data_IF_420167413374
#
_entry.id   IF_420167413374
#
_cell.length_a   1.000
_cell.length_b   1.000
_cell.length_c   1.000
_cell.angle_alpha   90.00
_cell.angle_beta   90.00
_cell.angle_gamma   90.00
#
_symmetry.space_group_name_H-M   'P 1'
#
loop_
_entity.id
_entity.type
_entity.pdbx_description
1 polymer ?
#
# COMPACT_ATOMS: atom_id res chain seq x y z
N UNK A 1 -8.85 5.69 3.87
CA UNK A 1 -8.49 4.73 4.74
C UNK A 1 -9.56 3.98 5.40
N UNK A 2 -10.57 4.73 6.15
CA UNK A 2 -11.60 3.90 6.97
C UNK A 2 -12.14 3.17 5.20
N UNK A 3 -12.79 3.99 4.18
CA UNK A 3 -13.41 3.08 3.61
C UNK A 3 -12.71 1.96 2.72
N UNK A 4 -11.33 2.01 2.92
CA UNK A 4 -10.48 0.26 2.51
C UNK A 4 -11.02 -0.53 3.60
N UNK A 5 -11.15 -0.24 4.91
CA UNK A 5 -11.04 -1.05 6.04
C UNK A 5 -12.39 -1.77 5.78
N UNK A 6 -13.25 -0.85 5.58
CA UNK A 6 -14.64 -1.28 5.57
C UNK A 6 -15.29 -2.55 4.77
N UNK A 7 -14.47 -1.89 3.75
CA UNK A 7 -14.79 -2.96 2.33
C UNK A 7 -14.50 -4.50 2.68
N UNK A 8 -13.41 -4.37 3.26
CA UNK A 8 -12.37 -6.03 4.04
C UNK A 8 -13.34 -6.26 5.12
N UNK A 9 -14.06 -5.61 6.03
CA UNK A 9 -14.67 -6.03 7.01
C UNK A 9 -16.22 -6.62 6.41
N UNK A 10 -16.66 -5.91 5.44
CA UNK A 10 -17.98 -5.49 5.06
C UNK A 10 -18.66 -6.57 3.91
N UNK A 11 -17.53 -6.76 2.93
CA UNK A 11 -17.51 -7.70 1.83
C UNK A 11 -17.15 -9.54 1.91
N UNK A 12 -18.33 -10.36 1.61
CA UNK A 12 -17.34 -11.81 1.44
C UNK A 12 -16.89 -11.92 0.42
N UNK A 13 -16.92 -11.40 -0.41
CA UNK A 13 -16.38 -11.70 -1.45
C UNK A 13 -14.76 -11.48 -1.86
N UNK A 14 -14.39 -12.78 -1.94
CA UNK A 14 -12.17 -12.79 -1.61
C UNK A 14 -11.81 -11.30 -2.54
N UNK A 15 -12.21 -11.17 -3.95
CA UNK A 15 -11.60 -10.11 -5.01
C UNK A 15 -12.00 -8.66 -3.98
N UNK A 16 -13.44 -8.90 -3.29
CA UNK A 16 -13.56 -7.28 -3.30
C UNK A 16 -12.92 -7.11 -1.67
N UNK A 17 -12.56 -8.15 -0.86
CA UNK A 17 -11.88 -7.95 0.41
C UNK A 17 -10.52 -7.25 -0.56
N UNK A 18 -9.62 -8.30 -1.19
CA UNK A 18 -8.39 -8.09 -1.34
C UNK A 18 -8.12 -6.32 -2.50
N UNK A 19 -9.05 -6.12 -3.05
CA UNK A 19 -9.52 -4.75 -3.73
C UNK A 19 -9.36 -3.74 -2.44
N UNK A 20 -10.53 -3.77 -0.92
CA UNK A 20 -10.04 -3.10 -0.05
C UNK A 20 -8.93 -2.93 0.45
N UNK A 21 -7.96 -3.45 0.42
CA UNK A 21 -6.78 -3.98 1.99
C UNK A 21 -6.13 -3.16 0.41
N UNK A 22 -5.78 -3.14 -0.85
CA UNK A 22 -4.83 -2.11 -1.39
C UNK A 22 -5.49 -0.55 -1.16
N UNK A 23 -7.08 -0.60 -0.96
CA UNK A 23 -7.31 1.08 -0.99
C UNK A 23 -7.07 1.82 0.29
N UNK A 24 -6.91 0.36 1.15
CA UNK A 24 -6.07 0.71 2.66
C UNK A 24 -4.78 1.01 2.71
N UNK A 25 -4.04 0.15 2.19
CA UNK A 25 -2.63 0.17 2.25
C UNK A 25 -2.05 1.31 1.09
N UNK A 26 -2.94 1.89 0.07
CA UNK A 26 -2.67 3.24 -0.62
C UNK A 26 -2.73 4.62 -0.14
N UNK A 27 -3.86 4.24 0.80
CA UNK A 27 -4.30 5.72 1.75
C UNK A 27 -3.25 5.41 2.86
N UNK A 28 -3.13 4.76 3.66
CA UNK A 28 -1.90 4.08 4.66
C UNK A 28 0.10 5.05 4.08
N UNK A 29 0.16 4.69 2.73
CA UNK A 29 0.95 5.48 2.43
C UNK A 29 0.83 6.67 2.06
N UNK A 30 -0.07 7.01 1.31
CA UNK A 30 -0.26 8.72 1.21
C UNK A 30 0.18 9.32 3.05
N UNK A 31 -1.16 8.85 3.66
CA UNK A 31 -1.03 9.29 4.98
C UNK A 31 0.63 9.51 5.55
N UNK A 32 1.49 8.54 5.59
CA UNK A 32 3.05 8.59 5.87
C UNK A 32 3.82 9.25 5.43
N UNK A 33 3.84 9.44 3.82
CA UNK A 33 4.48 10.69 2.90
C UNK A 33 3.82 12.09 3.55
N UNK A 34 2.52 12.32 3.60
CA UNK A 34 1.96 13.74 3.66
C UNK A 34 2.74 14.03 5.12
N UNK A 35 2.53 12.98 6.06
CA UNK A 35 3.20 13.79 7.63
C UNK A 35 5.33 13.50 7.44
N UNK A 36 5.78 13.07 5.78
CA UNK A 36 6.83 13.38 5.93
C UNK A 36 7.75 14.77 5.14
N UNK A 37 6.44 15.13 4.91
CA UNK A 37 6.80 16.54 4.00
C UNK A 37 7.07 17.89 4.73
N UNK A 38 8.78 18.20 4.61
CA UNK A 38 9.00 19.41 5.32
C UNK A 38 8.45 20.51 4.53
N UNK A 39 8.21 22.04 5.40
CA UNK A 39 7.54 22.90 4.50
C UNK A 39 8.70 23.41 4.02
N UNK A 40 9.03 24.28 2.20
CA UNK A 40 10.28 24.37 2.18
C UNK A 40 10.69 23.51 1.04
N UNK A 41 10.88 22.02 1.97
CA UNK A 41 11.61 20.80 1.92
C UNK A 41 11.54 20.23 0.53
N UNK A 42 12.65 20.36 -0.30
CA UNK A 42 12.55 19.27 -1.50
C UNK A 42 12.86 17.98 -0.76
N UNK A 43 12.82 17.41 -2.30
CA UNK A 43 13.10 15.73 -2.69
C UNK A 43 14.77 15.11 -1.97
N UNK A 44 14.70 14.33 -1.35
CA UNK A 44 15.83 14.04 -0.60
C UNK A 44 16.65 13.41 -1.70
N UNK A 45 17.22 14.26 -2.53
CA UNK A 45 18.44 14.06 -3.19
C UNK A 45 19.34 14.82 -3.58
N UNK A 46 20.49 14.24 -3.58
CA UNK A 46 21.60 14.98 -3.28
C UNK A 46 21.87 15.49 -5.04
N UNK A 47 22.35 16.50 -5.32
CA UNK A 47 22.59 16.99 -6.56
C UNK A 47 23.47 17.42 -6.54
N UNK A 48 24.40 16.42 -7.67
CA UNK A 48 25.93 16.58 -8.07
C UNK A 48 25.64 18.33 -8.78
N UNK A 49 26.00 19.53 -8.29
CA UNK A 49 26.29 20.83 -9.10
C UNK A 49 25.69 21.59 -8.52
N UNK A 50 24.93 21.66 -6.98
CA UNK A 50 23.87 22.90 -6.20
C UNK A 50 24.77 23.68 -6.13
N UNK A 51 26.17 23.32 -5.87
CA UNK A 51 26.95 24.36 -5.41
C UNK A 51 27.87 25.78 -6.38
N UNK A 52 26.74 25.56 -7.50
CA UNK A 52 27.50 26.51 -9.07
C UNK A 52 26.46 27.30 -9.30
N UNK A 53 24.85 27.27 -8.93
CA UNK A 53 24.32 27.92 -9.74
C UNK A 53 23.54 29.17 -8.60
N UNK A 54 24.52 30.12 -9.06
CA UNK A 54 25.15 31.31 -7.72
C UNK A 54 23.56 32.37 -7.45
N UNK A 55 24.25 33.49 -6.29
CA UNK A 55 23.59 33.76 -5.73
C UNK A 55 22.96 33.86 -4.43
N UNK A 56 23.91 34.14 -3.68
CA UNK A 56 23.77 34.53 -2.29
C UNK A 56 24.56 33.39 -1.25
N UNK A 57 25.32 33.26 -0.22
CA UNK A 57 25.96 32.86 0.57
C UNK A 57 25.48 31.41 1.17
N UNK A 58 26.08 30.59 1.03
CA UNK A 58 25.57 29.09 1.66
C UNK A 58 24.70 28.95 2.82
N UNK A 59 24.60 27.88 3.10
CA UNK A 59 24.05 26.92 3.86
C UNK A 59 22.36 26.96 3.92
N UNK A 60 21.73 25.76 3.68
CA UNK A 60 20.95 24.60 3.70
C UNK A 60 19.74 24.55 2.38
N UNK A 61 20.05 23.69 2.19
CA UNK A 61 18.94 23.12 1.06
C UNK A 61 18.16 21.95 2.03
N UNK A 62 17.08 23.09 2.30
CA UNK A 62 15.97 21.92 3.19
C UNK A 62 15.59 20.91 2.44
N UNK A 63 15.84 19.29 3.21
CA UNK A 63 15.30 18.26 2.38
C UNK A 63 14.33 17.64 3.20
N UNK A 64 13.03 17.43 2.45
CA UNK A 64 11.88 16.49 3.07
C UNK A 64 12.43 15.23 3.81
N UNK A 65 11.86 14.46 4.99
CA UNK A 65 12.29 13.43 5.35
C UNK A 65 12.52 12.58 5.00
N UNK A 66 13.66 11.60 4.69
CA UNK A 66 14.14 10.45 3.83
C UNK A 66 13.33 9.35 4.35
N UNK A 67 13.15 9.10 5.72
CA UNK A 67 12.82 7.66 6.45
C UNK A 67 11.50 7.22 6.14
N UNK A 68 10.12 8.54 5.85
CA UNK A 68 8.89 7.96 5.54
C UNK A 68 8.97 7.31 3.64
N UNK A 69 10.02 8.19 3.22
CA UNK A 69 10.12 7.89 1.52
C UNK A 69 10.62 5.91 1.85
N UNK A 70 11.56 5.88 2.17
CA UNK A 70 11.97 4.32 2.32
C UNK A 70 10.79 3.15 2.47
N UNK A 71 10.66 3.92 3.92
CA UNK A 71 9.55 3.01 4.87
C UNK A 71 8.43 2.68 3.80
N UNK A 72 8.03 4.04 3.14
CA UNK A 72 6.59 3.47 1.84
C UNK A 72 7.09 3.03 0.82
N UNK A 73 8.20 3.36 0.31
CA UNK A 73 8.87 2.24 -1.19
C UNK A 73 8.73 0.86 -0.31
N UNK A 74 9.62 0.32 0.46
CA UNK A 74 9.40 -0.96 1.05
C UNK A 74 7.72 -1.52 1.52
N UNK A 75 6.50 -0.69 1.77
CA UNK A 75 5.25 -1.08 2.07
C UNK A 75 4.45 -1.45 0.45
N UNK A 76 4.87 -0.59 -0.14
CA UNK A 76 4.55 -0.97 -1.79
C UNK A 76 5.22 -2.22 -2.31
N UNK A 77 6.28 -2.36 -2.60
CA UNK A 77 6.97 -3.61 -2.52
C UNK A 77 6.37 -5.33 -1.89
N UNK A 78 6.37 -4.99 -0.60
CA UNK A 78 5.48 -6.09 0.21
C UNK A 78 3.73 -6.02 -0.12
N UNK A 79 3.19 -4.82 -0.26
CA UNK A 79 1.77 -4.82 -0.81
C UNK A 79 1.57 -5.87 -2.20
N UNK A 80 1.94 -4.96 -3.32
CA UNK A 80 2.52 -5.94 -4.61
C UNK A 80 2.45 -7.58 -3.79
N UNK A 81 3.63 -8.35 -3.57
CA UNK A 81 3.25 -9.59 -3.38
C UNK A 81 2.51 -10.14 -2.58
N UNK A 82 2.19 -9.42 -1.25
CA UNK A 82 0.49 -9.53 -0.56
C UNK A 82 -0.40 -9.74 -1.10
N UNK A 83 -0.81 -9.28 -2.60
CA UNK A 83 -1.92 -9.27 -3.46
C UNK A 83 -1.51 -9.62 -4.13
N UNK A 84 -0.13 -10.10 -4.95
CA UNK A 84 -0.04 -11.27 -5.67
C UNK A 84 -0.29 -13.04 -5.29
N UNK A 85 0.08 -13.06 -3.43
CA UNK A 85 0.05 -14.08 -3.07
C UNK A 85 -2.29 -14.56 -2.59
N UNK A 86 -2.25 -13.13 -2.33
CA UNK A 86 -4.23 -13.77 -2.15
C UNK A 86 -4.79 -13.74 -3.54
N UNK A 87 -4.55 -13.06 -4.17
CA UNK A 87 -5.17 -13.49 -5.73
C UNK A 87 -5.39 -14.68 -6.09
N UNK A 88 -3.95 -15.36 -5.51
CA UNK A 88 -3.20 -16.89 -6.12
C UNK A 88 -4.06 -17.97 -5.23
N UNK A 89 -4.70 -17.66 -3.61
CA UNK A 89 -5.01 -17.98 -3.13
C UNK A 89 -5.97 -18.22 -3.56
N UNK A 90 -7.15 -16.84 -3.62
CA UNK A 90 -8.61 -16.44 -4.43
C UNK A 90 -8.83 -17.57 -5.66
N UNK A 91 -7.62 -17.33 -6.49
CA UNK A 91 -7.64 -18.75 -7.43
C UNK A 91 -8.17 -19.29 -6.99
N UNK A 92 -7.45 -20.41 -6.22
CA UNK A 92 -7.02 -21.67 -5.82
C UNK A 92 -8.48 -22.06 -5.05
N UNK A 93 -8.96 -21.49 -4.53
CA UNK A 93 -10.16 -21.72 -3.41
C UNK A 93 -11.48 -21.84 -4.59
N UNK A 94 -11.27 -20.70 -5.81
CA UNK A 94 -11.89 -20.77 -6.44
C UNK A 94 -12.01 -22.25 -7.44
N UNK A 95 -11.29 -22.30 -7.73
CA UNK A 95 -10.81 -23.84 -8.14
C UNK A 95 -11.52 -25.32 -7.82
N UNK A 96 -11.37 -24.88 -6.00
CA UNK A 96 -11.66 -26.17 -5.35
C UNK A 96 -13.11 -26.06 -5.18
N UNK A 97 -13.89 -24.87 -4.52
CA UNK A 97 -15.15 -24.80 -4.25
C UNK A 97 -16.13 -24.01 -5.25
N UNK A 98 -15.53 -23.48 -6.39
CA UNK A 98 -16.03 -22.90 -7.75
C UNK A 98 -16.74 -21.62 -7.05
N UNK A 99 -16.66 -20.79 -6.02
CA UNK A 99 -16.94 -19.83 -5.41
C UNK A 99 -16.01 -18.97 -5.42
N UNK A 100 -16.55 -17.80 -5.33
CA UNK A 100 -15.15 -16.56 -4.38
C UNK A 100 -16.13 -15.81 -3.77
N UNK A 101 -17.77 -16.26 -2.98
CA UNK A 101 -17.49 -15.66 -1.17
C UNK A 101 -17.54 -16.78 -0.74
N UNK A 102 -17.09 -15.84 0.35
CA UNK A 102 -16.46 -16.90 1.88
C UNK A 102 -17.31 -17.61 2.23
N UNK A 103 -18.89 -17.30 2.68
CA UNK A 103 -19.54 -17.55 3.23
C UNK A 103 -19.96 -19.31 2.61
N UNK A 104 -20.01 -19.28 1.39
CA UNK A 104 -20.19 -20.15 0.66
C UNK A 104 -19.37 -21.12 0.65
N UNK A 105 -18.03 -20.93 0.64
CA UNK A 105 -17.31 -22.07 0.95
C UNK A 105 -16.94 -22.55 1.76
N UNK A 106 -17.00 -21.61 3.05
CA UNK A 106 -17.33 -22.39 4.43
C UNK A 106 -18.63 -23.44 4.50
N UNK A 107 -19.52 -23.13 4.35
CA UNK A 107 -20.97 -24.01 3.75
C UNK A 107 -20.56 -25.32 2.86
N UNK A 108 -19.97 -24.98 1.90
CA UNK A 108 -19.30 -26.18 0.86
C UNK A 108 -18.76 -27.17 2.11
N UNK A 109 -17.26 -26.36 2.79
CA UNK A 109 -16.84 -27.57 3.26
C UNK A 109 -17.07 -27.95 4.50
N UNK A 110 -18.01 -27.72 5.06
CA UNK A 110 -19.10 -28.14 6.58
C UNK A 110 -19.97 -29.76 5.82
N UNK A 111 -20.97 -29.77 4.88
CA UNK A 111 -20.63 -30.50 4.15
C UNK A 111 -20.35 -31.42 3.34
N UNK A 112 -19.05 -31.59 3.17
CA UNK A 112 -17.82 -32.50 2.75
C UNK A 112 -16.87 -32.96 3.37
N UNK A 113 -17.52 -32.81 4.90
CA UNK A 113 -16.10 -33.40 5.81
C UNK A 113 -17.21 -34.29 7.09
#
# INVERSE_FOLDING_TARGET
MMVGLYIVIARDNLIKKVMGLNIFQAAAILFYVTMAKVDGGTAPIVQSGADHAGGHGGHDVLYSNPLPHVLMLTAIVVGVATTALALALAVRIHGDYRTAEEDEAVIYDMEHT
#
